data_IF_564786012462
#
_entry.id   IF_564786012462
#
_cell.length_a   1.000
_cell.length_b   1.000
_cell.length_c   1.000
_cell.angle_alpha   90.00
_cell.angle_beta   90.00
_cell.angle_gamma   90.00
#
_symmetry.space_group_name_H-M   'P 1'
#
loop_
_entity.id
_entity.type
_entity.pdbx_description
1 polymer ?
#
# COMPACT_ATOMS: atom_id res chain seq x y z
N UNK A 1 11.09 -16.37 6.58
CA UNK A 1 12.76 -16.51 7.33
C UNK A 1 13.27 -15.97 5.95
N UNK A 2 12.97 -16.90 4.77
CA UNK A 2 13.51 -16.05 3.38
C UNK A 2 13.38 -14.62 2.68
N UNK A 3 11.96 -14.24 2.81
CA UNK A 3 11.81 -12.86 2.76
C UNK A 3 12.15 -12.07 4.20
N UNK A 4 12.39 -12.00 5.12
CA UNK A 4 13.59 -11.54 5.79
C UNK A 4 15.08 -11.36 5.70
N UNK A 5 15.31 -12.58 5.22
CA UNK A 5 16.90 -12.27 4.53
C UNK A 5 17.16 -11.73 3.52
N UNK A 6 16.12 -11.65 2.52
CA UNK A 6 16.28 -10.83 0.98
C UNK A 6 15.75 -9.28 1.55
N UNK A 7 15.03 -8.71 2.43
CA UNK A 7 15.16 -7.58 2.95
C UNK A 7 16.88 -6.91 2.97
N UNK A 8 17.48 -7.71 4.16
CA UNK A 8 18.31 -7.93 5.08
C UNK A 8 19.55 -7.88 4.19
N UNK A 9 19.55 -8.52 2.62
CA UNK A 9 20.89 -8.46 1.74
C UNK A 9 20.47 -6.87 1.10
N UNK A 10 19.31 -6.28 0.35
CA UNK A 10 18.92 -5.51 0.02
C UNK A 10 19.55 -4.10 0.92
N UNK A 11 19.13 -4.09 2.31
CA UNK A 11 19.20 -3.20 2.82
C UNK A 11 20.62 -2.93 3.22
N UNK A 12 21.67 -3.88 3.56
CA UNK A 12 22.96 -3.88 2.86
C UNK A 12 23.56 -3.38 1.68
N UNK A 13 23.11 -3.32 0.84
CA UNK A 13 23.22 -2.95 -0.54
C UNK A 13 23.20 -1.58 -0.69
N UNK A 14 21.68 -0.90 -0.40
CA UNK A 14 21.10 -0.04 -0.72
C UNK A 14 20.95 1.12 0.73
N UNK A 15 21.34 0.68 1.77
CA UNK A 15 21.08 0.77 3.32
C UNK A 15 21.25 2.40 3.30
N UNK A 16 22.54 2.98 3.13
CA UNK A 16 23.02 4.28 3.16
C UNK A 16 22.87 5.36 1.46
N UNK A 17 21.62 4.79 0.77
CA UNK A 17 21.41 5.61 -0.58
C UNK A 17 20.27 6.24 -0.21
N UNK A 18 20.01 7.83 0.09
CA UNK A 18 19.10 8.48 0.62
C UNK A 18 17.63 8.69 -0.23
N UNK A 19 17.92 8.11 -1.86
CA UNK A 19 17.33 8.43 -2.82
C UNK A 19 16.23 7.05 -2.99
N UNK A 20 16.88 5.72 -2.31
CA UNK A 20 15.85 4.55 -2.27
C UNK A 20 14.92 4.19 -1.63
N UNK A 21 13.66 4.08 -2.20
CA UNK A 21 13.08 3.62 -1.28
C UNK A 21 12.31 1.84 -1.00
N UNK A 22 12.24 1.50 -0.34
CA UNK A 22 12.12 0.01 0.06
C UNK A 22 10.49 -0.42 0.12
N UNK A 23 10.14 -0.48 -1.27
CA UNK A 23 8.39 -1.45 -1.28
C UNK A 23 8.57 -2.90 -1.26
N UNK A 24 7.96 -2.92 -0.15
CA UNK A 24 8.48 -4.38 0.73
C UNK A 24 7.74 -5.62 -0.66
N UNK A 25 6.86 -5.70 -1.26
CA UNK A 25 6.19 -6.49 -1.85
C UNK A 25 5.04 -5.96 -2.61
N UNK A 26 5.34 -6.46 -4.27
CA UNK A 26 4.36 -6.02 -4.43
C UNK A 26 2.92 -6.81 -4.86
N UNK A 27 1.61 -6.25 -4.37
CA UNK A 27 0.38 -7.00 -4.06
C UNK A 27 0.21 -8.14 -3.62
N UNK A 28 0.50 -8.67 -2.40
CA UNK A 28 0.16 -9.37 -1.54
C UNK A 28 -1.13 -9.98 -1.52
N UNK A 29 -1.64 -11.33 -1.99
CA UNK A 29 -2.84 -11.65 -2.63
C UNK A 29 -2.71 -13.35 -2.12
N UNK A 30 -3.83 -13.85 -1.69
CA UNK A 30 -3.88 -15.60 -1.43
C UNK A 30 -3.34 -15.74 0.13
N UNK A 31 -3.34 -14.57 0.98
CA UNK A 31 -2.96 -15.62 2.13
C UNK A 31 -3.58 -14.44 3.24
N UNK A 32 -3.10 -15.09 4.62
CA UNK A 32 -4.11 -14.59 5.26
C UNK A 32 -3.43 -12.55 5.98
N UNK A 33 -4.22 -11.89 6.30
CA UNK A 33 -3.70 -10.46 6.47
C UNK A 33 -2.51 -10.34 7.86
N UNK A 34 -3.00 -11.13 8.57
CA UNK A 34 -2.18 -11.57 9.90
C UNK A 34 -1.16 -12.14 10.05
N UNK A 35 -0.88 -12.82 8.94
CA UNK A 35 0.17 -13.94 8.95
C UNK A 35 1.27 -12.85 7.88
N UNK A 36 0.65 -12.44 7.31
CA UNK A 36 1.30 -11.33 5.94
C UNK A 36 2.09 -10.11 6.74
N UNK A 37 1.69 -9.58 7.51
CA UNK A 37 1.60 -8.44 8.90
C UNK A 37 2.74 -8.80 9.68
N UNK A 38 2.95 -10.28 9.85
CA UNK A 38 3.91 -10.48 10.65
C UNK A 38 5.22 -10.73 9.89
N UNK A 39 5.48 -10.75 8.13
CA UNK A 39 6.01 -11.49 7.35
C UNK A 39 6.59 -9.90 6.96
N UNK A 40 5.60 -9.22 6.63
CA UNK A 40 6.18 -7.23 6.96
C UNK A 40 6.94 -6.74 7.95
N UNK A 41 6.56 -7.29 9.10
CA UNK A 41 6.91 -6.94 10.26
C UNK A 41 8.96 -7.31 10.30
N UNK A 42 8.61 -8.74 10.22
CA UNK A 42 10.04 -9.23 10.17
C UNK A 42 10.75 -8.83 9.27
N UNK A 43 10.83 -8.55 7.99
CA UNK A 43 11.18 -7.47 6.97
C UNK A 43 12.27 -6.35 7.30
N UNK A 44 10.71 -5.60 7.90
CA UNK A 44 11.18 -4.13 8.65
C UNK A 44 12.33 -4.06 9.68
N UNK A 45 12.10 -5.12 10.45
CA UNK A 45 13.23 -5.70 11.58
C UNK A 45 14.49 -5.79 11.39
N UNK A 46 14.16 -6.67 9.70
CA UNK A 46 15.81 -7.61 9.21
C UNK A 46 16.30 -6.61 8.59
N UNK A 47 15.57 -5.35 7.92
CA UNK A 47 16.18 -3.62 7.43
C UNK A 47 16.52 -3.02 8.42
N UNK A 48 16.26 -2.47 9.63
CA UNK A 48 16.82 -1.55 10.48
C UNK A 48 17.49 -1.86 11.25
N UNK A 49 17.98 -3.67 11.59
CA UNK A 49 19.16 -4.36 11.52
C UNK A 49 20.41 -4.29 11.35
N UNK A 50 19.94 -3.44 9.75
CA UNK A 50 21.24 -2.85 9.04
C UNK A 50 21.79 -2.03 9.21
N UNK A 51 21.00 -0.86 9.99
CA UNK A 51 21.73 0.26 10.34
C UNK A 51 20.58 0.99 8.87
N UNK A 52 19.87 0.65 8.18
CA UNK A 52 19.35 1.25 7.08
C UNK A 52 18.47 2.35 7.40
N UNK A 53 18.33 3.60 7.25
CA UNK A 53 16.99 4.78 7.70
C UNK A 53 16.28 4.98 6.53
N UNK A 54 16.24 4.02 5.23
CA UNK A 54 15.44 4.29 3.86
C UNK A 54 14.01 4.46 4.08
N UNK A 55 12.84 4.79 3.63
CA UNK A 55 11.52 4.71 3.88
C UNK A 55 11.64 3.23 3.54
N UNK A 56 10.44 3.09 4.08
CA UNK A 56 9.81 1.46 3.79
C UNK A 56 8.81 2.07 3.65
N UNK A 57 8.17 1.43 2.58
CA UNK A 57 6.79 0.99 1.94
C UNK A 57 5.83 -0.51 2.30
N UNK A 58 5.04 -0.41 2.96
CA UNK A 58 4.48 -1.32 3.32
C UNK A 58 3.08 -1.88 2.95
N UNK A 59 2.65 -2.90 2.07
CA UNK A 59 1.50 -2.83 1.33
C UNK A 59 0.57 -4.01 2.26
N UNK A 60 -0.48 -4.12 1.99
CA UNK A 60 -1.44 -4.89 3.03
C UNK A 60 -1.76 -6.34 1.65
N UNK A 61 -2.28 -7.22 1.90
CA UNK A 61 -2.91 -8.00 1.45
C UNK A 61 -4.67 -7.72 0.80
N UNK A 62 -4.78 -8.54 -0.27
CA UNK A 62 -5.63 -8.13 -1.38
C UNK A 62 -5.51 -7.06 -2.12
N UNK A 63 -4.34 -7.30 -2.81
CA UNK A 63 -3.74 -6.51 -3.49
C UNK A 63 -3.54 -4.85 -3.63
N UNK A 64 -3.30 -5.18 -2.18
CA UNK A 64 -3.08 -3.76 -1.23
C UNK A 64 -4.15 -2.75 -1.66
N UNK A 65 -5.38 -3.44 -1.98
CA UNK A 65 -6.40 -2.08 -2.67
C UNK A 65 -6.85 -1.07 -1.57
N UNK A 66 -7.08 0.45 -1.92
CA UNK A 66 -7.33 1.11 -0.85
C UNK A 66 -8.89 1.27 -0.81
N UNK A 67 -10.01 0.75 -1.83
CA UNK A 67 -11.26 0.60 -1.94
C UNK A 67 -11.81 -0.33 -0.91
N UNK A 68 -10.82 -1.46 -0.36
CA UNK A 68 -10.96 -2.97 0.18
C UNK A 68 -9.79 -2.49 1.75
N UNK A 69 -9.42 -1.50 2.10
CA UNK A 69 -8.60 -1.58 3.26
C UNK A 69 -9.04 -2.03 4.63
N UNK A 70 -10.21 -1.41 4.97
CA UNK A 70 -11.13 -1.76 5.90
C UNK A 70 -12.20 -2.78 5.79
N UNK A 71 -12.67 -3.56 4.94
CA UNK A 71 -13.32 -4.61 4.60
C UNK A 71 -13.14 -5.73 5.26
N UNK A 72 -13.67 -6.73 5.57
CA UNK A 72 -13.87 -8.29 5.54
C UNK A 72 -13.65 -8.69 4.18
N UNK A 73 -12.48 -9.97 4.06
CA UNK A 73 -12.58 -10.65 3.11
C UNK A 73 -12.07 -12.11 3.70
N UNK A 74 -12.21 -12.79 2.62
CA UNK A 74 -11.99 -14.08 3.01
C UNK A 74 -10.14 -14.50 3.39
N UNK A 75 -9.59 -13.45 3.28
CA UNK A 75 -8.25 -13.84 4.00
C UNK A 75 -7.63 -12.33 4.99
N UNK A 76 -8.59 -12.00 5.82
CA UNK A 76 -9.31 -11.12 7.18
C UNK A 76 -9.27 -9.35 6.74
N UNK A 77 -9.45 -8.92 7.61
CA UNK A 77 -8.95 -7.39 7.51
C UNK A 77 -7.53 -6.18 7.63
N UNK A 78 -7.34 -5.77 6.53
CA UNK A 78 -5.77 -5.21 6.36
C UNK A 78 -5.52 -4.10 7.49
N UNK A 79 -6.86 -3.69 7.30
CA UNK A 79 -6.98 -2.13 8.50
C UNK A 79 -6.81 -2.56 9.67
N UNK A 80 -7.35 -3.90 10.20
CA UNK A 80 -7.01 -4.45 11.61
C UNK A 80 -5.39 -5.16 11.92
N UNK A 81 -5.09 -6.06 10.97
CA UNK A 81 -3.97 -6.86 10.75
C UNK A 81 -2.63 -5.90 10.99
N UNK A 82 -2.95 -4.79 10.14
CA UNK A 82 -1.52 -3.61 9.78
C UNK A 82 -1.24 -2.81 10.68
N UNK A 83 -2.31 -1.97 11.42
CA UNK A 83 -2.13 -1.38 13.42
C UNK A 83 -1.08 -2.44 13.54
N UNK A 84 -0.79 -3.54 13.67
CA UNK A 84 0.29 -4.00 14.26
C UNK A 84 1.75 -3.44 14.12
N UNK A 85 2.01 -3.26 12.50
CA UNK A 85 2.95 -2.77 12.08
C UNK A 85 3.79 -1.52 12.97
N UNK A 86 4.97 -1.79 13.46
CA UNK A 86 5.93 -0.86 14.00
C UNK A 86 7.63 -0.80 13.56
N UNK A 87 7.84 0.54 13.27
CA UNK A 87 9.00 0.76 12.85
C UNK A 87 9.60 2.10 13.60
N UNK A 88 10.61 1.72 13.60
CA UNK A 88 11.42 2.67 14.27
C UNK A 88 12.42 3.48 13.02
N UNK A 89 12.28 3.32 11.96
CA UNK A 89 11.96 4.47 10.85
C UNK A 89 11.32 4.83 10.25
N UNK A 90 11.00 5.50 9.19
CA UNK A 90 10.52 5.99 7.93
C UNK A 90 9.38 5.16 7.39
N UNK A 91 8.38 5.00 7.68
CA UNK A 91 7.41 3.66 6.90
C UNK A 91 6.34 4.54 6.45
N UNK A 92 6.00 4.09 5.65
CA UNK A 92 4.15 4.28 4.82
C UNK A 92 3.50 2.91 4.50
N UNK A 93 2.06 2.90 4.41
CA UNK A 93 1.51 1.86 3.71
C UNK A 93 1.54 2.31 2.22
N UNK A 94 1.65 1.17 1.69
CA UNK A 94 1.19 1.57 -0.02
C UNK A 94 0.05 0.77 -0.38
N UNK A 95 -0.74 1.47 -0.91
CA UNK A 95 -1.96 1.49 -1.32
C UNK A 95 -1.73 1.45 -2.97
N UNK A 96 -2.79 0.73 -3.60
CA UNK A 96 -3.03 0.74 -5.31
C UNK A 96 -4.31 1.15 -5.41
N UNK A 97 -4.84 1.81 -6.28
CA UNK A 97 -6.30 2.13 -6.57
C UNK A 97 -6.43 2.33 -8.32
N UNK A 98 -6.92 1.18 -8.63
CA UNK A 98 -7.73 1.50 -10.07
C UNK A 98 -9.13 2.44 -10.00
N UNK A 99 -9.42 2.72 -11.36
CA UNK A 99 -10.72 3.24 -11.24
C UNK A 99 -11.63 2.49 -11.90
N UNK A 100 -11.53 1.26 -12.90
CA UNK A 100 -12.46 0.53 -12.85
C UNK A 100 -13.37 -0.55 -12.74
N UNK A 101 -14.00 -0.65 -13.33
CA UNK A 101 -15.30 -1.75 -12.64
C UNK A 101 -15.23 -2.34 -11.36
N UNK A 102 -13.95 -3.25 -11.14
CA UNK A 102 -13.44 -4.04 -10.07
C UNK A 102 -12.48 -3.74 -9.76
N UNK A 103 -11.78 -2.52 -10.11
CA UNK A 103 -10.55 -2.08 -9.50
C UNK A 103 -9.36 -2.27 -9.78
N UNK A 104 -9.42 -3.64 -10.38
CA UNK A 104 -8.06 -4.29 -11.29
C UNK A 104 -7.18 -3.35 -12.01
N UNK A 105 -8.02 -2.76 -12.79
CA UNK A 105 -7.35 -1.74 -13.65
C UNK A 105 -6.88 -2.63 -15.03
N UNK A 106 -7.81 -3.54 -15.82
CA UNK A 106 -7.99 -4.45 -16.25
C UNK A 106 -8.89 -3.84 -17.93
N UNK A 107 -9.82 -2.69 -17.47
CA UNK A 107 -10.36 -1.67 -18.18
C UNK A 107 -9.86 -0.75 -18.60
N UNK A 108 -10.00 0.10 -19.78
CA UNK A 108 -10.35 1.90 -20.05
C UNK A 108 -11.29 2.72 -19.82
N UNK A 109 -12.17 1.74 -19.05
CA UNK A 109 -13.51 2.49 -18.67
C UNK A 109 -13.34 2.47 -16.97
N UNK A 110 -14.00 3.89 -16.69
CA UNK A 110 -13.51 4.45 -15.43
C UNK A 110 -14.84 4.61 -14.75
N UNK A 111 -14.81 4.47 -13.42
CA UNK A 111 -16.20 4.82 -12.46
C UNK A 111 -16.08 6.11 -12.05
N UNK A 112 -17.18 7.03 -12.19
CA UNK A 112 -17.74 8.19 -11.77
C UNK A 112 -16.50 8.77 -10.82
N UNK A 113 -16.33 10.11 -10.57
CA UNK A 113 -15.02 10.23 -9.45
C UNK A 113 -15.31 10.46 -7.87
N UNK A 114 -16.69 10.78 -8.00
CA UNK A 114 -17.09 10.35 -6.29
C UNK A 114 -16.88 9.13 -6.05
N UNK A 115 -17.01 8.27 -7.04
CA UNK A 115 -16.88 6.94 -6.35
C UNK A 115 -15.57 6.39 -6.65
N UNK A 116 -14.77 6.82 -7.28
CA UNK A 116 -13.27 7.03 -6.89
C UNK A 116 -12.43 7.56 -6.14
N UNK A 117 -13.34 8.90 -5.22
CA UNK A 117 -12.75 9.56 -4.09
C UNK A 117 -13.58 8.43 -2.81
N UNK A 118 -14.28 8.27 -3.09
CA UNK A 118 -15.40 7.42 -2.22
C UNK A 118 -14.35 5.93 -1.77
N UNK A 119 -13.72 5.20 -2.68
CA UNK A 119 -12.93 4.60 -2.40
C UNK A 119 -11.75 4.95 -2.11
N UNK A 120 -10.86 5.76 -2.63
CA UNK A 120 -9.56 6.71 -1.61
C UNK A 120 -9.82 6.25 -0.13
N UNK A 121 -11.19 7.46 0.21
CA UNK A 121 -11.51 7.82 1.33
C UNK A 121 -11.19 6.36 2.54
N UNK A 122 -11.18 5.25 1.95
CA UNK A 122 -11.66 4.18 2.52
C UNK A 122 -9.58 3.98 3.34
N UNK A 123 -8.39 3.89 2.93
CA UNK A 123 -7.52 4.19 3.38
C UNK A 123 -7.11 5.55 3.80
N UNK A 124 -7.58 6.89 3.59
CA UNK A 124 -7.47 7.91 3.70
C UNK A 124 -7.58 8.17 5.24
N UNK A 125 -8.86 7.30 5.40
CA UNK A 125 -9.82 7.67 7.00
C UNK A 125 -9.17 6.75 8.09
N UNK A 126 -8.58 5.69 7.31
CA UNK A 126 -8.21 4.37 8.22
C UNK A 126 -6.72 5.30 8.88
N UNK A 127 -5.78 5.73 7.73
CA UNK A 127 -4.25 6.51 7.77
C UNK A 127 -5.01 7.75 9.20
N UNK A 128 -5.92 8.65 8.97
CA UNK A 128 -5.76 9.72 9.55
C UNK A 128 -6.47 9.06 11.13
N UNK A 129 -7.12 8.62 11.16
CA UNK A 129 -7.43 7.92 12.65
C UNK A 129 -6.37 7.03 13.03
N UNK A 130 -5.54 6.55 12.56
CA UNK A 130 -4.52 5.61 13.09
C UNK A 130 -3.13 6.25 13.03
N UNK A 131 -2.94 7.87 12.69
CA UNK A 131 -2.18 8.69 12.53
C UNK A 131 -0.59 7.97 11.83
N UNK A 132 -1.43 7.13 10.43
CA UNK A 132 -0.36 6.49 9.64
C UNK A 132 -0.33 7.45 8.77
N UNK A 133 1.15 7.12 7.74
CA UNK A 133 1.63 7.97 6.49
C UNK A 133 1.17 6.96 5.25
N UNK A 134 0.26 7.60 4.37
CA UNK A 134 0.08 6.33 2.96
C UNK A 134 0.66 6.71 1.85
N UNK A 135 1.58 6.14 1.00
CA UNK A 135 1.60 6.37 -0.79
C UNK A 135 0.55 5.35 -1.30
N UNK A 136 0.39 5.85 -2.31
CA UNK A 136 -0.70 5.46 -3.24
C UNK A 136 0.82 4.79 -4.53
N UNK A 137 1.23 3.50 -4.44
CA UNK A 137 1.93 3.08 -4.96
C UNK A 137 1.33 2.79 -6.55
N UNK A 138 0.02 2.14 -7.05
CA UNK A 138 -0.38 1.96 -8.57
C UNK A 138 -1.40 2.78 -8.41
N UNK A 139 -1.83 3.62 -9.66
CA UNK A 139 -3.15 3.83 -10.28
C UNK A 139 -3.07 4.18 -11.63
N UNK A 140 -4.36 4.06 -12.43
CA UNK A 140 -4.20 4.04 -13.41
C UNK A 140 -5.51 4.30 -14.00
N UNK A 141 -6.01 5.09 -15.49
CA UNK A 141 -6.92 5.53 -15.70
C UNK A 141 -7.09 5.60 -17.19
N UNK A 142 -8.15 4.83 -18.15
CA UNK A 142 -8.05 4.94 -19.73
C UNK A 142 -8.21 6.53 -20.13
N UNK A 143 -8.20 6.94 -21.71
CA UNK A 143 -8.14 7.98 -21.97
C UNK A 143 -9.32 8.62 -22.55
N UNK A 144 -10.49 8.31 -21.36
CA UNK A 144 -11.49 9.31 -21.38
C UNK A 144 -12.26 10.30 -21.20
N UNK A 145 -12.97 11.59 -20.93
CA UNK A 145 -13.56 12.58 -20.21
C UNK A 145 -13.51 11.87 -18.84
N UNK A 146 -14.13 11.13 -18.46
CA UNK A 146 -14.95 10.51 -17.51
C UNK A 146 -13.56 9.84 -16.40
N UNK A 147 -12.61 9.26 -17.43
CA UNK A 147 -11.19 8.95 -16.35
C UNK A 147 -10.38 10.23 -16.07
N UNK A 148 -10.22 11.15 -16.96
CA UNK A 148 -9.36 12.30 -16.66
C UNK A 148 -10.02 12.99 -15.02
N UNK A 149 -11.28 12.84 -15.30
CA UNK A 149 -11.95 13.32 -13.87
C UNK A 149 -12.08 12.42 -12.84
N UNK A 150 -12.69 11.35 -13.22
CA UNK A 150 -11.88 10.54 -11.95
C UNK A 150 -10.27 10.97 -11.28
N UNK A 151 -9.78 10.91 -12.37
CA UNK A 151 -7.79 10.91 -11.95
C UNK A 151 -7.87 12.02 -11.30
N UNK A 152 -8.30 13.34 -11.75
CA UNK A 152 -8.38 14.93 -11.33
C UNK A 152 -8.34 14.69 -9.92
N UNK A 153 -10.20 13.90 -9.71
CA UNK A 153 -10.26 13.99 -8.08
C UNK A 153 -9.52 13.15 -7.31
N UNK A 154 -8.81 12.03 -7.57
CA UNK A 154 -8.33 11.21 -7.55
C UNK A 154 -7.00 12.01 -6.90
N UNK A 155 -6.38 12.76 -7.71
CA UNK A 155 -5.27 13.32 -7.32
C UNK A 155 -5.06 14.92 -5.99
N UNK A 156 -6.64 15.35 -6.70
CA UNK A 156 -6.76 16.51 -5.69
C UNK A 156 -7.40 15.95 -4.22
N UNK A 157 -8.05 14.77 -4.61
CA UNK A 157 -8.35 14.44 -3.01
C UNK A 157 -6.89 13.94 -2.28
N UNK A 158 -5.68 13.54 -2.44
CA UNK A 158 -4.82 13.22 -1.93
C UNK A 158 -3.93 14.49 -1.86
N UNK A 159 -3.47 15.55 -2.35
CA UNK A 159 -2.94 17.23 -2.03
C UNK A 159 -3.55 17.63 -0.81
#
# INVERSE_FOLDING_TARGET
RAFADLWRRLARKFGGQADVAFGLMNEPHDMPAAAWAKSAQAAIDAIRATGACNLVLVPGVNWTGAHSWTKESEHGVNGEAMRTIQDKGAHAFEFHQYLDADWSGSSGQCRKKDEVVAALSVATNWLRENKRKGFLGEFGAGDSEQCREGLDAMLAHMA
#
